data_IF_607098864692
#
_entry.id   IF_607098864692
#
_cell.length_a   1.000
_cell.length_b   1.000
_cell.length_c   1.000
_cell.angle_alpha   90.00
_cell.angle_beta   90.00
_cell.angle_gamma   90.00
#
_symmetry.space_group_name_H-M   'P 1'
#
loop_
_entity.id
_entity.type
_entity.pdbx_description
1 polymer ?
#
# COMPACT_ATOMS: atom_id res chain seq x y z
N UNK A 1 44.95 -56.87 -37.35
CA UNK A 1 45.22 -56.11 -36.14
C UNK A 1 44.19 -55.14 -35.77
N UNK A 2 43.23 -55.09 -34.61
CA UNK A 2 41.93 -54.50 -34.50
C UNK A 2 42.09 -54.13 -33.08
N UNK A 3 42.00 -52.38 -33.05
CA UNK A 3 42.40 -51.86 -31.75
C UNK A 3 40.92 -51.82 -31.54
N UNK A 4 40.12 -52.42 -30.58
CA UNK A 4 38.92 -51.82 -29.44
C UNK A 4 39.25 -50.74 -28.69
N UNK A 5 38.80 -49.42 -29.57
CA UNK A 5 38.53 -48.51 -28.24
C UNK A 5 37.26 -48.27 -27.26
N UNK A 6 37.45 -48.38 -25.82
CA UNK A 6 36.94 -48.21 -24.78
C UNK A 6 36.40 -46.80 -24.63
N UNK A 7 34.97 -46.60 -24.74
CA UNK A 7 34.14 -45.34 -24.17
C UNK A 7 34.17 -45.62 -22.86
N UNK A 8 35.01 -45.35 -21.85
CA UNK A 8 34.67 -44.46 -20.65
C UNK A 8 33.68 -43.66 -20.07
N UNK A 9 32.13 -44.31 -19.89
CA UNK A 9 31.07 -43.17 -19.57
C UNK A 9 31.19 -43.08 -17.99
N UNK A 10 31.40 -41.45 -18.12
CA UNK A 10 31.79 -40.82 -16.40
C UNK A 10 30.18 -40.43 -16.06
N UNK A 11 29.47 -40.75 -15.35
CA UNK A 11 28.33 -40.45 -14.49
C UNK A 11 28.77 -39.73 -13.78
N UNK A 12 28.39 -38.14 -13.98
CA UNK A 12 28.73 -36.86 -12.64
C UNK A 12 26.99 -36.86 -12.04
N UNK A 13 27.53 -37.69 -10.72
CA UNK A 13 26.49 -37.57 -9.97
C UNK A 13 26.32 -35.85 -9.60
N UNK A 14 25.30 -35.28 -9.67
CA UNK A 14 24.83 -34.24 -9.04
C UNK A 14 24.84 -34.38 -7.66
N UNK A 15 25.51 -33.65 -6.85
CA UNK A 15 25.32 -33.54 -5.04
C UNK A 15 24.69 -32.40 -5.01
N UNK A 16 22.88 -32.44 -4.97
CA UNK A 16 22.28 -30.94 -4.33
C UNK A 16 22.64 -30.90 -2.66
N UNK A 17 23.80 -30.32 -2.67
CA UNK A 17 23.64 -29.72 -0.98
C UNK A 17 22.14 -28.94 -0.98
N UNK A 18 21.33 -29.94 0.37
CA UNK A 18 20.34 -29.45 0.85
C UNK A 18 20.20 -28.31 2.07
N UNK A 19 20.93 -27.08 1.69
CA UNK A 19 21.25 -26.17 2.81
C UNK A 19 19.65 -25.85 3.76
N UNK A 20 20.12 -26.04 4.61
CA UNK A 20 19.38 -25.56 5.37
C UNK A 20 18.35 -24.68 5.67
N UNK A 21 17.05 -24.77 5.69
CA UNK A 21 15.88 -23.12 5.76
C UNK A 21 16.29 -22.69 7.22
N UNK A 22 17.08 -22.08 7.45
CA UNK A 22 17.54 -20.98 8.43
C UNK A 22 18.13 -20.32 8.11
N UNK A 23 18.55 -19.23 7.02
CA UNK A 23 18.96 -18.17 7.19
C UNK A 23 18.63 -17.01 6.60
N UNK A 24 17.80 -16.60 7.78
CA UNK A 24 16.94 -14.92 7.44
C UNK A 24 18.24 -14.08 7.55
N UNK A 25 18.55 -13.78 6.39
CA UNK A 25 19.54 -12.50 5.73
C UNK A 25 19.26 -11.63 6.26
N UNK A 26 19.11 -10.72 7.83
CA UNK A 26 19.27 -9.82 8.22
C UNK A 26 19.54 -9.02 7.00
N UNK A 27 18.51 -8.16 6.46
CA UNK A 27 18.93 -7.12 5.55
C UNK A 27 19.70 -5.85 6.83
N UNK A 28 21.00 -5.55 6.63
CA UNK A 28 20.74 -4.34 7.44
C UNK A 28 21.45 -3.43 6.81
N UNK A 29 20.05 -2.70 6.99
CA UNK A 29 19.58 -1.23 6.15
C UNK A 29 20.85 -0.31 6.98
N UNK A 30 22.21 -0.05 5.78
CA UNK A 30 23.45 0.99 7.33
C UNK A 30 22.62 1.99 7.70
N UNK A 31 22.47 2.14 8.96
CA UNK A 31 22.05 3.58 9.83
C UNK A 31 22.84 4.24 8.45
N UNK A 32 21.87 5.54 8.04
CA UNK A 32 22.33 6.76 8.02
C UNK A 32 23.39 7.56 8.69
N UNK A 33 24.63 6.72 8.53
CA UNK A 33 25.98 7.57 9.23
C UNK A 33 25.97 9.29 9.13
N UNK A 34 25.20 9.93 7.88
CA UNK A 34 25.80 11.90 7.62
C UNK A 34 24.83 12.40 8.54
N UNK A 35 24.36 11.69 9.84
CA UNK A 35 23.60 12.53 11.29
C UNK A 35 24.75 12.55 12.21
N UNK A 36 25.60 13.23 12.58
CA UNK A 36 26.14 13.62 13.95
C UNK A 36 25.14 14.12 15.28
N UNK A 37 25.00 13.43 15.72
CA UNK A 37 23.81 14.12 16.87
C UNK A 37 22.73 12.54 16.65
N UNK A 38 22.76 11.69 16.84
CA UNK A 38 21.17 10.66 17.48
C UNK A 38 20.62 11.26 18.01
N UNK A 39 19.04 10.20 17.40
CA UNK A 39 18.38 11.07 18.25
C UNK A 39 18.28 10.40 19.37
N UNK A 40 17.53 11.74 20.47
CA UNK A 40 18.10 11.43 21.76
C UNK A 40 16.59 11.04 22.36
N UNK A 41 16.59 9.66 22.68
CA UNK A 41 15.56 8.85 23.56
C UNK A 41 15.50 9.63 25.09
N UNK A 42 13.86 10.05 24.99
CA UNK A 42 14.24 10.44 27.30
C UNK A 42 14.73 9.31 27.98
N UNK A 43 15.07 9.63 29.36
CA UNK A 43 15.41 8.36 30.17
C UNK A 43 14.67 7.78 30.66
N UNK A 44 14.59 6.36 30.73
CA UNK A 44 13.86 5.39 31.20
C UNK A 44 14.57 4.09 31.24
N UNK A 45 13.51 3.09 31.67
CA UNK A 45 14.09 1.46 31.50
C UNK A 45 14.06 1.31 30.76
N UNK A 46 13.19 1.03 29.69
CA UNK A 46 13.61 0.26 28.12
C UNK A 46 14.85 1.17 27.41
N UNK A 47 14.73 2.66 27.59
CA UNK A 47 15.81 3.10 26.57
C UNK A 47 16.95 2.47 25.97
N UNK A 48 17.51 1.55 26.83
CA UNK A 48 18.65 0.89 25.92
C UNK A 48 17.96 -0.51 25.23
N UNK A 49 16.94 -1.12 25.52
CA UNK A 49 16.24 -1.99 24.93
C UNK A 49 16.04 -1.39 23.45
N UNK A 50 15.20 -0.32 23.37
CA UNK A 50 14.76 0.57 22.23
C UNK A 50 16.17 0.68 21.49
N UNK A 51 17.19 1.25 21.98
CA UNK A 51 18.95 1.52 21.75
C UNK A 51 19.30 0.46 20.97
N UNK A 52 19.14 -0.69 21.32
CA UNK A 52 19.79 -2.12 20.72
C UNK A 52 18.90 -2.97 19.84
N UNK A 53 17.64 -2.99 20.26
CA UNK A 53 17.33 -3.78 19.10
C UNK A 53 16.28 -3.09 17.90
N UNK A 54 15.78 -1.45 17.98
CA UNK A 54 14.91 -0.85 17.10
C UNK A 54 16.24 0.23 16.58
N UNK A 55 17.25 0.07 16.52
CA UNK A 55 18.57 0.35 15.69
C UNK A 55 19.19 -0.40 14.43
N UNK A 56 18.92 -1.50 14.68
CA UNK A 56 19.37 -3.07 13.38
C UNK A 56 18.75 -2.59 11.79
N UNK A 57 17.51 -2.16 12.00
CA UNK A 57 17.25 -1.91 11.18
C UNK A 57 16.91 -0.88 10.17
N UNK A 58 16.65 0.39 10.93
CA UNK A 58 16.56 2.18 10.44
C UNK A 58 16.95 2.82 11.99
N UNK A 59 17.55 4.42 11.68
CA UNK A 59 17.65 5.03 12.91
C UNK A 59 16.18 5.02 13.87
N UNK A 60 16.65 6.21 14.66
CA UNK A 60 15.65 6.46 16.06
C UNK A 60 14.38 7.90 15.66
N UNK A 61 14.93 8.14 14.57
CA UNK A 61 14.15 9.14 14.03
C UNK A 61 12.35 8.86 13.94
N UNK A 62 12.13 7.88 12.97
CA UNK A 62 10.70 7.31 13.51
C UNK A 62 10.08 7.07 14.78
N UNK A 63 10.57 7.14 15.73
CA UNK A 63 10.24 6.79 17.32
C UNK A 63 10.29 8.13 17.67
N UNK A 64 11.37 9.06 17.59
CA UNK A 64 11.53 10.75 18.37
C UNK A 64 10.07 11.36 17.69
N UNK A 65 10.10 10.99 16.23
CA UNK A 65 9.02 12.20 15.73
C UNK A 65 7.69 11.76 15.61
N UNK A 66 7.33 10.21 16.47
CA UNK A 66 6.13 9.54 16.32
C UNK A 66 5.06 10.18 17.84
N UNK A 67 4.56 10.64 17.77
CA UNK A 67 3.34 10.63 18.76
C UNK A 67 2.07 9.78 18.13
N UNK A 68 1.74 8.98 19.26
CA UNK A 68 1.53 7.93 19.34
C UNK A 68 0.33 7.40 19.80
N UNK A 69 -1.13 7.17 20.33
CA UNK A 69 -2.11 6.39 21.01
C UNK A 69 -1.26 5.05 21.91
N UNK A 70 -1.98 4.62 23.09
CA UNK A 70 -1.48 3.03 23.18
C UNK A 70 -1.65 1.78 22.42
N UNK A 71 -2.78 2.01 21.99
CA UNK A 71 -3.03 1.18 20.67
C UNK A 71 -1.79 1.53 19.64
N UNK A 72 -1.81 2.35 18.81
CA UNK A 72 -1.05 2.81 17.66
C UNK A 72 0.36 2.21 18.18
N UNK A 73 1.04 2.37 19.60
CA UNK A 73 2.06 2.00 19.71
C UNK A 73 1.99 0.65 19.85
N UNK A 74 1.27 0.01 20.33
CA UNK A 74 1.14 -1.65 20.50
C UNK A 74 1.41 -2.20 19.30
N UNK A 75 0.36 -1.82 17.94
CA UNK A 75 0.41 -1.93 16.82
C UNK A 75 2.06 -1.92 16.31
N UNK A 76 2.45 -0.55 16.38
CA UNK A 76 4.07 -0.43 15.83
C UNK A 76 5.13 -1.29 16.67
N UNK A 77 4.94 -1.83 17.93
CA UNK A 77 5.92 -3.14 18.15
C UNK A 77 5.44 -4.34 17.48
N UNK A 78 4.41 -4.60 17.35
CA UNK A 78 3.79 -5.78 16.98
C UNK A 78 4.01 -5.81 15.11
N UNK A 79 3.87 -4.86 14.67
CA UNK A 79 5.01 -4.72 13.46
C UNK A 79 6.29 -4.68 12.94
N UNK A 80 7.08 -4.14 14.03
CA UNK A 80 8.37 -4.25 14.42
C UNK A 80 8.61 -6.03 14.29
N UNK A 81 8.13 -6.81 15.05
CA UNK A 81 8.46 -7.92 15.56
C UNK A 81 7.64 -8.47 14.09
N UNK A 82 7.12 -8.48 13.64
CA UNK A 82 6.49 -8.72 12.39
C UNK A 82 7.18 -9.35 11.52
N UNK A 83 8.14 -7.62 11.53
CA UNK A 83 9.23 -7.13 10.31
C UNK A 83 10.54 -7.99 10.92
N UNK A 84 10.49 -9.00 11.86
CA UNK A 84 11.77 -9.99 12.22
C UNK A 84 12.70 -8.84 13.74
N UNK A 85 12.00 -7.86 14.15
CA UNK A 85 12.91 -7.20 14.61
C UNK A 85 12.80 -8.54 16.07
N UNK A 86 14.30 -8.56 16.86
CA UNK A 86 15.10 -9.98 17.86
C UNK A 86 14.65 -9.25 19.32
N UNK A 87 12.82 -9.32 19.83
CA UNK A 87 12.61 -9.00 20.98
C UNK A 87 11.86 -10.11 20.96
N UNK A 88 11.51 -10.39 22.64
CA UNK A 88 10.98 -11.38 23.03
C UNK A 88 9.69 -10.73 23.83
N UNK A 89 8.64 -11.70 24.08
CA UNK A 89 7.24 -10.73 24.62
C UNK A 89 7.54 -9.66 26.08
N UNK A 90 8.42 -10.27 26.90
CA UNK A 90 8.93 -9.50 27.74
C UNK A 90 9.32 -8.08 27.35
N UNK A 91 10.21 -8.12 26.47
CA UNK A 91 10.88 -7.20 25.91
C UNK A 91 10.12 -5.83 25.28
N UNK A 92 9.21 -6.80 24.67
CA UNK A 92 8.23 -6.12 23.45
C UNK A 92 7.49 -5.31 24.48
N UNK A 93 6.57 -5.26 26.02
CA UNK A 93 5.96 -5.25 26.64
C UNK A 93 7.05 -4.56 27.12
N UNK A 94 7.81 -4.25 27.63
CA UNK A 94 8.58 -3.05 28.05
C UNK A 94 8.91 -1.66 27.54
N UNK A 95 9.53 -2.04 26.39
CA UNK A 95 9.89 -1.19 25.02
C UNK A 95 7.94 -0.68 24.67
N UNK A 96 6.97 -1.20 24.85
CA UNK A 96 5.41 -0.40 24.71
C UNK A 96 5.43 0.33 25.86
N UNK A 97 5.24 0.40 26.74
CA UNK A 97 5.38 0.80 28.23
C UNK A 97 6.22 1.97 28.14
N UNK A 98 7.23 1.96 27.74
CA UNK A 98 8.62 3.05 27.31
C UNK A 98 7.96 4.24 26.52
N UNK A 99 7.60 3.59 25.13
CA UNK A 99 7.42 4.41 23.98
C UNK A 99 5.69 5.15 24.50
N UNK A 100 4.98 4.54 24.96
CA UNK A 100 3.76 5.43 25.33
C UNK A 100 4.04 6.80 26.26
N UNK A 101 4.86 6.30 27.44
CA UNK A 101 5.42 7.17 28.57
C UNK A 101 6.00 8.41 27.78
N UNK A 102 6.94 8.06 26.63
CA UNK A 102 7.90 8.85 26.41
C UNK A 102 7.34 9.41 25.32
N UNK A 103 6.43 9.06 24.73
CA UNK A 103 6.22 9.85 23.37
C UNK A 103 4.48 9.78 23.17
N UNK A 104 3.89 9.88 24.10
CA UNK A 104 2.04 10.09 24.30
C UNK A 104 1.75 11.19 23.03
N UNK A 105 0.48 10.37 22.77
CA UNK A 105 -0.46 10.97 21.75
C UNK A 105 -0.31 12.41 22.03
N UNK A 106 -0.44 13.24 20.44
CA UNK A 106 -0.51 14.81 20.36
C UNK A 106 -1.66 14.55 20.01
N UNK A 107 -2.59 15.87 20.54
CA UNK A 107 -4.24 16.51 19.57
C UNK A 107 -3.75 16.28 17.72
N UNK A 108 -4.88 15.29 17.51
CA UNK A 108 -5.51 15.66 15.86
C UNK A 108 -6.47 15.94 15.72
N UNK A 109 -6.78 16.61 14.67
CA UNK A 109 -8.10 16.84 14.64
C UNK A 109 -9.32 16.24 14.14
N UNK A 110 -10.42 16.42 15.28
CA UNK A 110 -11.36 16.14 15.43
C UNK A 110 -12.33 15.59 14.05
N UNK A 111 -13.03 14.33 13.58
CA UNK A 111 -13.49 13.79 12.24
C UNK A 111 -14.88 14.75 12.45
N UNK A 112 -15.58 15.25 11.14
CA UNK A 112 -16.70 15.50 10.95
C UNK A 112 -17.17 14.55 10.79
N UNK A 113 -18.82 14.26 11.07
CA UNK A 113 -20.19 13.64 11.01
C UNK A 113 -20.86 14.38 9.79
N UNK A 114 -21.12 14.02 8.79
CA UNK A 114 -21.94 14.87 8.12
C UNK A 114 -22.98 13.74 7.80
N UNK A 115 -24.29 13.68 8.33
CA UNK A 115 -25.38 13.16 8.00
C UNK A 115 -25.73 12.89 6.54
N UNK A 116 -26.41 11.84 5.95
CA UNK A 116 -27.70 12.36 4.29
C UNK A 116 -28.14 10.91 3.90
N UNK A 117 -28.45 10.86 2.77
CA UNK A 117 -29.28 9.88 2.26
C UNK A 117 -28.71 8.63 2.68
N UNK A 118 -27.56 8.38 1.72
CA UNK A 118 -26.58 6.96 1.99
C UNK A 118 -26.45 6.82 3.08
N UNK A 119 -26.92 5.06 2.93
CA UNK A 119 -26.26 4.38 5.01
C UNK A 119 -25.35 3.51 4.49
N UNK A 120 -24.52 3.19 5.34
CA UNK A 120 -23.14 2.33 5.74
C UNK A 120 -22.94 1.47 6.50
N UNK A 121 -22.65 0.15 6.34
CA UNK A 121 -22.79 -1.12 7.19
C UNK A 121 -21.13 -0.99 7.19
N UNK A 122 -20.32 -1.15 8.61
CA UNK A 122 -19.02 -1.66 8.44
C UNK A 122 -19.22 -3.28 8.81
N UNK A 123 -17.97 -3.65 8.11
CA UNK A 123 -17.47 -5.20 8.28
C UNK A 123 -16.19 -5.13 8.62
N UNK A 124 -15.44 -5.90 9.60
CA UNK A 124 -14.33 -5.85 10.12
C UNK A 124 -13.47 -6.63 10.33
N UNK A 125 -12.64 -7.70 9.99
CA UNK A 125 -12.10 -8.33 10.37
C UNK A 125 -10.18 -8.72 10.90
N UNK A 126 -9.75 -9.42 12.04
CA UNK A 126 -8.34 -8.74 12.18
C UNK A 126 -7.47 -9.91 10.96
N UNK A 127 -6.63 -9.33 10.66
CA UNK A 127 -5.30 -10.35 10.53
C UNK A 127 -5.08 -11.29 11.40
N UNK A 128 -4.94 -13.00 10.54
CA UNK A 128 -4.40 -13.73 11.55
C UNK A 128 -3.07 -13.36 12.65
N UNK A 129 -2.11 -13.32 11.54
CA UNK A 129 -0.46 -12.48 11.89
C UNK A 129 -0.81 -10.97 12.23
N UNK A 130 -0.93 -10.63 14.21
CA UNK A 130 -0.59 -9.40 14.72
C UNK A 130 0.50 -8.68 14.01
N UNK A 131 0.20 -7.20 13.81
CA UNK A 131 1.30 -6.32 12.80
C UNK A 131 1.34 -6.63 11.32
N UNK A 132 0.82 -7.53 11.37
CA UNK A 132 0.91 -7.51 9.64
C UNK A 132 0.94 -6.34 8.28
N UNK A 133 0.17 -5.18 9.04
CA UNK A 133 0.16 -4.22 8.31
C UNK A 133 -0.40 -4.56 7.32
N UNK A 134 -1.95 -4.42 6.98
CA UNK A 134 -2.57 -4.94 5.65
C UNK A 134 -2.29 -3.97 4.69
N UNK A 135 -1.90 -3.63 3.79
CA UNK A 135 -1.60 -2.25 3.34
C UNK A 135 -2.74 -1.93 2.18
N UNK A 136 -2.45 -2.78 1.59
CA UNK A 136 -3.69 -2.26 0.41
C UNK A 136 -4.51 -3.42 0.35
N UNK A 137 -6.25 -3.25 0.43
CA UNK A 137 -7.11 -4.63 0.21
C UNK A 137 -7.87 -4.93 -1.32
N UNK A 138 -8.24 -5.59 -1.69
CA UNK A 138 -8.62 -6.41 -3.27
C UNK A 138 -9.97 -7.26 -2.85
N UNK A 139 -11.00 -6.96 -3.06
CA UNK A 139 -11.63 -7.56 -3.18
C UNK A 139 -12.23 -8.07 -4.75
N UNK A 140 -11.76 -9.46 -4.75
CA UNK A 140 -12.16 -10.32 -6.31
C UNK A 140 -13.60 -10.73 -6.17
N UNK A 141 -13.94 -10.95 -7.78
CA UNK A 141 -15.10 -11.45 -8.01
C UNK A 141 -16.07 -12.71 -7.32
N UNK A 142 -15.05 -13.69 -7.07
CA UNK A 142 -15.39 -14.79 -5.86
C UNK A 142 -15.78 -14.36 -4.54
N UNK A 143 -15.90 -12.87 -4.20
CA UNK A 143 -16.70 -12.52 -2.85
C UNK A 143 -15.64 -12.23 -2.30
N UNK A 144 -14.23 -13.23 -2.05
CA UNK A 144 -13.16 -12.77 -0.81
C UNK A 144 -12.40 -11.40 -0.77
N UNK A 145 -12.20 -11.13 0.58
CA UNK A 145 -11.23 -9.65 0.90
C UNK A 145 -9.77 -10.66 1.21
N UNK A 146 -9.27 -9.23 0.09
CA UNK A 146 -7.54 -9.99 -0.18
C UNK A 146 -6.83 -8.42 0.82
N UNK A 147 -5.46 -8.97 1.37
CA UNK A 147 -4.73 -8.05 1.75
C UNK A 147 -3.53 -8.76 1.80
N UNK A 148 -2.48 -7.41 1.18
CA UNK A 148 -1.03 -7.75 1.34
C UNK A 148 -0.24 -7.30 2.91
N UNK A 149 0.18 -8.26 3.51
CA UNK A 149 0.45 -8.53 4.54
C UNK A 149 2.26 -7.72 4.83
N UNK A 150 2.58 -6.46 4.62
CA UNK A 150 3.26 -6.14 4.02
C UNK A 150 4.57 -5.92 5.39
N UNK A 151 4.02 -6.20 6.41
CA UNK A 151 5.17 -6.64 7.33
C UNK A 151 5.35 -7.88 8.00
N UNK A 152 3.74 -8.50 7.60
CA UNK A 152 4.10 -10.14 7.98
C UNK A 152 4.82 -10.98 6.84
N UNK A 153 4.91 -10.14 5.43
CA UNK A 153 5.43 -10.77 4.25
C UNK A 153 4.85 -11.89 3.49
N UNK A 154 3.29 -11.41 3.98
CA UNK A 154 2.58 -12.66 3.00
C UNK A 154 1.43 -11.84 2.25
N UNK A 155 0.44 -12.95 1.80
CA UNK A 155 -0.69 -12.15 1.02
C UNK A 155 -1.96 -12.97 1.69
N UNK A 156 -2.89 -12.26 2.29
CA UNK A 156 -3.84 -12.81 2.96
C UNK A 156 -5.31 -12.59 2.24
N UNK A 157 -5.79 -13.72 3.10
CA UNK A 157 -7.93 -13.27 2.49
C UNK A 157 -8.38 -13.99 3.51
N UNK A 158 -9.48 -13.41 3.64
CA UNK A 158 -11.07 -13.81 4.50
C UNK A 158 -11.62 -13.70 3.53
N UNK A 159 -12.96 -15.09 4.07
CA UNK A 159 -14.48 -15.35 3.09
C UNK A 159 -15.08 -14.45 4.18
N UNK A 160 -15.45 -12.72 3.63
CA UNK A 160 -16.46 -12.00 4.47
C UNK A 160 -17.65 -12.72 4.87
N UNK A 161 -18.18 -13.96 4.00
CA UNK A 161 -19.28 -14.96 4.70
C UNK A 161 -19.37 -15.48 6.01
N UNK A 162 -18.30 -16.41 6.42
CA UNK A 162 -17.71 -17.10 7.22
C UNK A 162 -16.67 -16.31 8.11
N UNK A 163 -16.02 -15.32 8.01
CA UNK A 163 -14.66 -14.71 8.37
C UNK A 163 -13.36 -15.98 8.82
N UNK A 164 -13.54 -16.89 7.97
CA UNK A 164 -12.84 -17.79 8.06
C UNK A 164 -11.13 -16.95 6.65
N UNK A 165 -10.28 -16.75 7.72
CA UNK A 165 -9.15 -16.28 6.65
C UNK A 165 -7.63 -16.97 6.40
N UNK A 166 -7.02 -17.17 5.66
CA UNK A 166 -5.94 -17.84 4.83
C UNK A 166 -4.78 -16.92 4.68
N UNK A 167 -3.96 -16.76 5.30
CA UNK A 167 -1.91 -16.40 4.89
C UNK A 167 -1.15 -17.38 3.80
N UNK A 168 -0.69 -16.69 2.80
CA UNK A 168 0.14 -17.24 2.07
C UNK A 168 1.14 -16.46 2.21
N UNK A 169 1.97 -16.88 3.12
CA UNK A 169 3.79 -16.70 3.28
C UNK A 169 4.56 -16.63 1.94
N UNK A 170 5.11 -15.50 1.46
CA UNK A 170 5.95 -14.87 0.87
C UNK A 170 7.38 -15.99 1.19
N UNK A 171 7.78 -16.63 0.10
CA UNK A 171 9.12 -17.58 0.59
C UNK A 171 10.29 -16.77 0.31
N UNK A 172 10.53 -15.35 -0.07
CA UNK A 172 11.59 -14.61 -0.76
C UNK A 172 11.08 -13.35 0.37
N UNK A 173 12.03 -12.27 0.54
CA UNK A 173 11.59 -11.34 1.32
C UNK A 173 10.82 -10.43 -0.38
N UNK A 174 9.42 -10.09 0.43
CA UNK A 174 8.42 -9.16 -0.50
C UNK A 174 8.33 -8.09 0.05
N UNK A 175 7.45 -8.30 0.43
CA UNK A 175 6.98 -6.82 1.58
C UNK A 175 5.97 -6.11 0.91
N UNK A 176 4.73 -7.04 0.37
CA UNK A 176 4.00 -6.85 -0.71
C UNK A 176 3.21 -5.47 -0.24
N UNK A 177 3.01 -4.86 -1.36
CA UNK A 177 2.27 -3.28 -1.10
C UNK A 177 1.09 -3.38 -1.81
N UNK A 178 1.02 -2.67 -3.40
CA UNK A 178 -0.15 -2.95 -4.20
C UNK A 178 -0.80 -4.22 -4.57
N UNK A 179 -1.66 -4.56 -4.45
CA UNK A 179 -2.69 -5.80 -5.05
C UNK A 179 -3.15 -5.16 -6.28
N UNK A 180 -3.31 -6.63 -7.17
CA UNK A 180 -4.63 -6.17 -8.04
C UNK A 180 -4.79 -7.94 -8.43
N UNK A 181 -5.53 -7.97 -8.81
CA UNK A 181 -5.84 -10.04 -9.67
C UNK A 181 -5.75 -9.53 -11.04
N UNK A 182 -5.88 -10.51 -11.50
CA UNK A 182 -5.70 -11.09 -13.49
C UNK A 182 -6.94 -12.01 -13.62
N UNK A 183 -7.30 -11.83 -14.97
CA UNK A 183 -8.65 -12.85 -15.14
C UNK A 183 -8.94 -13.79 -15.16
N UNK A 184 -7.79 -14.24 -14.19
CA UNK A 184 -7.84 -16.03 -14.32
C UNK A 184 -7.89 -16.47 -12.87
N UNK A 185 -7.88 -14.92 -11.98
CA UNK A 185 -8.14 -14.92 -10.48
C UNK A 185 -6.82 -15.09 -9.38
N UNK A 186 -5.46 -15.17 -10.18
CA UNK A 186 -4.37 -15.00 -9.27
C UNK A 186 -4.01 -13.39 -9.20
N UNK A 187 -3.45 -13.63 -8.00
CA UNK A 187 -3.19 -11.95 -7.40
C UNK A 187 -1.82 -11.83 -7.47
N UNK A 188 -1.72 -10.42 -7.82
CA UNK A 188 -0.24 -9.91 -8.28
C UNK A 188 -0.07 -8.75 -7.48
N UNK A 189 1.48 -8.28 -7.23
CA UNK A 189 1.12 -7.67 -5.94
C UNK A 189 2.87 -7.04 -6.22
N UNK A 190 3.27 -5.68 -6.08
CA UNK A 190 4.31 -5.12 -6.06
C UNK A 190 5.29 -5.77 -4.59
N UNK A 191 6.07 -5.96 -4.81
CA UNK A 191 7.66 -6.81 -3.68
C UNK A 191 8.06 -5.44 -3.28
N UNK A 192 7.36 -4.56 -2.25
CA UNK A 192 8.27 -3.17 -2.32
C UNK A 192 9.73 -3.35 -1.57
N UNK A 193 9.97 -4.69 -0.25
CA UNK A 193 11.24 -4.64 -0.56
C UNK A 193 12.01 -5.79 -0.73
N UNK A 194 11.66 -6.07 -1.36
CA UNK A 194 12.12 -7.37 -2.57
C UNK A 194 12.56 -7.04 -4.34
N UNK A 195 12.48 -5.63 -4.59
CA UNK A 195 12.28 -5.51 -5.51
C UNK A 195 12.09 -6.38 -7.05
N UNK A 196 10.68 -6.78 -7.18
CA UNK A 196 10.02 -7.86 -7.93
C UNK A 196 8.56 -7.40 -8.06
N UNK A 197 8.01 -7.60 -8.83
CA UNK A 197 6.68 -8.54 -9.23
C UNK A 197 6.16 -9.23 -8.97
N UNK A 198 5.32 -10.10 -7.93
CA UNK A 198 4.99 -11.17 -7.89
C UNK A 198 3.34 -11.20 -8.34
N UNK A 199 3.36 -12.67 -8.57
CA UNK A 199 2.21 -13.35 -8.85
C UNK A 199 1.68 -14.66 -7.90
N UNK A 200 0.81 -14.42 -6.69
CA UNK A 200 0.55 -15.74 -6.36
C UNK A 200 -0.98 -16.45 -6.90
N UNK A 201 -0.39 -17.94 -7.33
CA UNK A 201 -1.50 -18.65 -8.39
C UNK A 201 -2.20 -19.15 -6.85
N UNK A 202 -3.81 -18.60 -6.86
CA UNK A 202 -4.57 -18.98 -6.05
C UNK A 202 -5.05 -20.74 -6.03
N UNK A 203 -4.82 -21.14 -6.75
CA UNK A 203 -5.31 -22.73 -6.49
C UNK A 203 -4.60 -23.43 -6.41
N UNK A 204 -3.31 -23.32 -6.59
CA UNK A 204 -2.13 -24.21 -6.30
C UNK A 204 -1.50 -23.32 -4.98
N UNK A 205 -1.45 -22.31 -5.06
CA UNK A 205 -0.89 -21.84 -3.96
C UNK A 205 0.63 -21.49 -3.81
N UNK A 206 1.08 -21.76 -5.51
CA UNK A 206 2.57 -21.48 -6.19
C UNK A 206 2.86 -19.93 -6.10
N UNK A 207 4.10 -19.72 -5.72
CA UNK A 207 4.44 -18.06 -6.28
C UNK A 207 5.08 -18.14 -7.78
N UNK A 208 5.25 -16.98 -8.42
CA UNK A 208 5.86 -17.10 -9.36
C UNK A 208 6.61 -14.92 -9.41
N UNK A 209 8.30 -15.16 -9.40
CA UNK A 209 8.68 -13.92 -9.04
C UNK A 209 8.91 -12.67 -10.80
N UNK A 210 8.64 -11.90 -11.05
CA UNK A 210 9.63 -10.93 -11.69
C UNK A 210 10.85 -9.81 -11.38
N UNK A 211 12.15 -10.53 -10.93
CA UNK A 211 13.01 -9.19 -10.36
C UNK A 211 12.71 -7.90 -11.41
N UNK A 212 13.16 -7.34 -10.79
CA UNK A 212 13.46 -5.66 -11.17
C UNK A 212 14.80 -5.95 -11.92
N UNK A 213 14.99 -5.09 -13.19
CA UNK A 213 15.95 -4.93 -14.36
C UNK A 213 16.94 -4.18 -14.11
N UNK A 214 16.92 -3.35 -13.02
CA UNK A 214 17.86 -2.36 -12.58
C UNK A 214 17.79 -2.53 -11.46
N UNK A 215 18.75 -2.37 -10.51
CA UNK A 215 19.13 -2.15 -9.16
C UNK A 215 18.29 -1.07 -8.32
N UNK A 216 18.26 -0.43 -8.83
CA UNK A 216 17.82 1.19 -8.47
C UNK A 216 15.87 1.08 -8.31
N UNK A 217 15.62 0.41 -8.82
CA UNK A 217 13.93 0.14 -9.52
C UNK A 217 13.73 -1.10 -8.10
N UNK A 218 14.20 -0.24 -6.71
CA UNK A 218 14.13 -1.37 -5.19
C UNK A 218 12.60 -1.67 -4.94
N UNK A 219 11.77 -0.69 -4.98
CA UNK A 219 10.35 -0.55 -4.60
C UNK A 219 8.93 -0.51 -5.29
N UNK A 220 8.60 -1.31 -6.21
CA UNK A 220 7.51 -1.60 -7.00
C UNK A 220 6.20 -1.28 -5.69
N UNK A 221 5.42 -0.47 -6.15
CA UNK A 221 4.07 0.09 -5.36
C UNK A 221 3.05 -0.13 -5.62
N UNK A 222 2.52 0.14 -6.98
CA UNK A 222 1.27 0.32 -7.23
C UNK A 222 0.56 -0.47 -8.77
N UNK A 223 0.97 -1.92 -8.42
CA UNK A 223 0.11 -2.20 -9.95
C UNK A 223 -1.05 -2.32 -10.67
N UNK A 224 -1.56 -2.03 -11.56
CA UNK A 224 -2.62 -1.72 -12.33
C UNK A 224 -2.77 -2.84 -13.47
N UNK A 225 -3.67 -3.17 -14.21
CA UNK A 225 -4.08 -3.61 -15.25
C UNK A 225 -4.48 -2.87 -16.51
N UNK A 226 -3.47 -2.75 -17.59
CA UNK A 226 -4.39 -2.42 -18.70
C UNK A 226 -5.41 -3.25 -19.41
N UNK A 227 -6.20 -2.76 -20.21
CA UNK A 227 -7.23 -3.75 -20.95
C UNK A 227 -6.61 -4.88 -21.85
N UNK A 228 -5.31 -4.56 -22.58
CA UNK A 228 -4.46 -5.50 -23.21
C UNK A 228 -3.76 -6.33 -22.47
N UNK A 229 -4.03 -6.28 -21.18
CA UNK A 229 -3.49 -7.51 -20.38
C UNK A 229 -1.92 -6.90 -19.62
N UNK A 230 -1.90 -5.88 -20.08
CA UNK A 230 0.09 -5.69 -19.38
C UNK A 230 0.14 -4.93 -17.93
N UNK A 231 0.64 -5.44 -17.42
CA UNK A 231 0.91 -4.97 -15.90
C UNK A 231 1.76 -3.49 -15.91
N UNK A 232 1.05 -2.49 -15.31
CA UNK A 232 1.80 -1.25 -15.56
C UNK A 232 1.87 -1.35 -13.73
N UNK A 233 2.87 -0.63 -13.33
CA UNK A 233 3.38 -0.49 -11.85
C UNK A 233 4.08 1.13 -11.78
N UNK A 234 3.98 1.37 -10.77
CA UNK A 234 5.30 2.91 -10.23
C UNK A 234 6.25 2.07 -9.37
N UNK A 235 7.48 2.78 -9.09
CA UNK A 235 8.45 2.73 -8.50
C UNK A 235 9.10 3.70 -7.44
N UNK A 236 8.39 3.87 -6.38
CA UNK A 236 8.16 5.08 -5.75
C UNK A 236 9.85 5.98 -5.28
N UNK A 237 10.45 5.20 -4.73
CA UNK A 237 11.57 5.68 -3.98
C UNK A 237 13.07 5.38 -5.16
N UNK A 238 12.60 5.14 -5.75
CA UNK A 238 13.65 4.35 -7.31
C UNK A 238 13.41 5.59 -8.30
N UNK A 239 11.87 6.30 -8.17
CA UNK A 239 11.75 7.06 -9.49
C UNK A 239 11.16 6.38 -10.91
N UNK A 240 10.79 5.48 -11.18
CA UNK A 240 10.29 4.74 -11.86
C UNK A 240 8.78 4.40 -12.30
N UNK A 241 8.40 5.08 -13.80
CA UNK A 241 7.48 3.82 -14.01
C UNK A 241 7.36 2.20 -14.59
N UNK A 242 7.13 1.30 -14.71
CA UNK A 242 7.33 0.73 -15.28
C UNK A 242 6.23 -0.40 -15.84
N UNK A 243 6.14 -1.37 -17.14
CA UNK A 243 5.47 -2.13 -17.39
C UNK A 243 6.10 -3.38 -17.63
N UNK A 244 4.99 -4.32 -17.35
CA UNK A 244 5.15 -5.78 -17.21
C UNK A 244 4.56 -7.10 -18.21
N UNK A 245 4.84 -7.77 -19.47
CA UNK A 245 4.40 -8.37 -19.91
C UNK A 245 3.86 -9.42 -19.30
N UNK A 246 2.91 -9.80 -18.71
CA UNK A 246 2.67 -11.54 -18.01
C UNK A 246 2.55 -12.86 -19.06
N UNK A 247 3.13 -12.06 -20.28
CA UNK A 247 3.26 -13.57 -20.93
C UNK A 247 4.45 -14.20 -21.42
N UNK A 248 5.06 -12.59 -21.54
CA UNK A 248 6.24 -12.98 -21.77
C UNK A 248 7.33 -12.73 -20.27
N UNK A 249 7.20 -11.85 -19.75
CA UNK A 249 7.69 -11.90 -18.27
C UNK A 249 8.72 -10.77 -18.71
N UNK A 250 8.60 -10.25 -19.71
CA UNK A 250 9.70 -8.76 -20.28
C UNK A 250 9.09 -7.64 -19.02
N UNK A 251 10.12 -7.27 -18.60
CA UNK A 251 9.81 -5.57 -17.59
C UNK A 251 10.45 -4.63 -18.70
N UNK A 252 10.12 -3.16 -18.93
CA UNK A 252 10.38 -2.48 -18.95
C UNK A 252 10.28 -1.37 -18.12
N UNK A 253 11.38 -0.38 -17.68
CA UNK A 253 11.28 0.93 -16.63
C UNK A 253 11.83 1.63 -17.88
N UNK A 254 11.10 2.99 -16.96
CA UNK A 254 11.68 3.98 -17.64
C UNK A 254 11.51 5.41 -16.16
N UNK A 255 12.42 6.56 -16.70
CA UNK A 255 12.05 7.78 -15.29
C UNK A 255 11.41 8.79 -16.10
N UNK A 256 10.18 8.86 -15.74
CA UNK A 256 9.75 10.35 -15.52
C UNK A 256 10.49 11.35 -15.39
N UNK A 257 9.79 12.53 -16.40
CA UNK A 257 10.59 13.47 -16.22
C UNK A 257 10.68 13.89 -15.12
N UNK A 258 12.46 14.59 -14.60
CA UNK A 258 12.80 14.91 -13.45
C UNK A 258 13.21 13.93 -12.52
N UNK A 259 12.35 12.79 -12.34
CA UNK A 259 13.33 11.71 -11.75
C UNK A 259 14.73 11.38 -11.23
N UNK A 260 15.73 11.34 -10.26
CA UNK A 260 14.42 10.55 -9.10
C UNK A 260 14.01 12.13 -8.18
N UNK A 261 13.40 11.52 -7.23
CA UNK A 261 12.77 12.34 -5.76
C UNK A 261 11.28 13.16 -6.21
N UNK A 262 10.77 12.90 -7.74
CA UNK A 262 9.59 12.99 -7.89
C UNK A 262 8.45 11.79 -7.30
N UNK A 263 9.44 10.75 -6.99
CA UNK A 263 8.17 9.37 -6.77
C UNK A 263 6.91 9.03 -7.07
N UNK A 264 7.08 8.34 -8.00
CA UNK A 264 5.67 8.22 -9.16
C UNK A 264 4.57 7.19 -7.98
N UNK A 265 3.39 7.48 -7.89
CA UNK A 265 2.67 6.90 -6.78
C UNK A 265 1.39 6.65 -7.42
N UNK A 266 0.22 7.17 -7.27
CA UNK A 266 -0.81 6.37 -7.54
C UNK A 266 -1.55 5.71 -9.00
N UNK A 267 -1.72 5.05 -9.27
CA UNK A 267 -1.69 4.86 -10.83
C UNK A 267 -3.17 4.52 -11.46
N UNK A 268 -3.78 4.96 -12.47
CA UNK A 268 -5.38 4.61 -12.88
C UNK A 268 -5.48 4.86 -14.21
N UNK A 269 -6.39 4.56 -14.96
CA UNK A 269 -7.11 4.53 -16.38
C UNK A 269 -7.54 5.47 -16.50
N UNK A 270 -8.16 5.99 -17.72
CA UNK A 270 -9.39 6.49 -17.80
C UNK A 270 -9.93 5.38 -18.38
N UNK A 271 -11.17 5.75 -19.03
CA UNK A 271 -12.26 5.09 -20.18
C UNK A 271 -11.46 4.21 -21.21
N UNK A 272 -10.54 4.87 -21.81
CA UNK A 272 -10.00 4.20 -22.85
C UNK A 272 -8.99 2.78 -22.42
N UNK A 273 -8.70 2.51 -21.08
CA UNK A 273 -8.62 1.29 -20.27
C UNK A 273 -6.94 1.37 -20.54
N UNK A 274 -6.31 2.27 -21.32
CA UNK A 274 -4.63 2.05 -22.18
C UNK A 274 -4.12 2.76 -21.60
N UNK A 275 -4.41 4.24 -21.21
CA UNK A 275 -3.22 5.38 -21.22
C UNK A 275 -2.91 5.32 -19.57
N UNK A 276 -1.78 5.32 -18.84
CA UNK A 276 -2.34 5.06 -17.89
C UNK A 276 -1.93 6.62 -17.51
N UNK A 277 -2.46 7.05 -16.38
CA UNK A 277 -2.17 8.10 -15.52
C UNK A 277 -2.19 7.79 -14.27
N UNK A 278 -0.54 9.09 -13.60
CA UNK A 278 0.04 8.31 -12.44
C UNK A 278 0.11 10.28 -11.51
N UNK A 279 0.00 10.22 -9.68
CA UNK A 279 0.39 10.92 -9.39
C UNK A 279 2.26 10.85 -8.97
N UNK A 280 2.64 12.05 -8.85
CA UNK A 280 3.96 12.20 -8.36
C UNK A 280 3.96 12.05 -6.38
N UNK A 281 4.12 11.45 -5.18
CA UNK A 281 4.03 11.82 -4.08
C UNK A 281 4.84 13.05 -3.88
N UNK A 282 6.20 12.93 -4.34
CA UNK A 282 7.50 13.64 -4.51
C UNK A 282 7.27 15.43 -4.56
N UNK A 283 5.91 15.74 -5.50
CA UNK A 283 5.76 16.91 -6.24
C UNK A 283 4.92 17.20 -6.48
N UNK A 284 4.10 18.34 -6.74
CA UNK A 284 2.54 18.91 -7.22
C UNK A 284 2.65 18.49 -8.29
N UNK A 285 2.45 17.03 -8.88
CA UNK A 285 1.95 16.39 -10.61
C UNK A 285 1.30 15.98 -10.67
N UNK A 286 0.81 15.78 -11.90
CA UNK A 286 -0.30 14.54 -12.15
C UNK A 286 0.41 14.38 -13.55
N UNK A 287 0.49 13.05 -13.87
CA UNK A 287 1.04 12.49 -15.25
C UNK A 287 0.08 11.37 -16.16
N UNK A 288 0.86 11.92 -17.27
CA UNK A 288 0.22 10.68 -17.90
C UNK A 288 1.39 10.00 -19.23
N UNK A 289 1.30 8.65 -19.97
CA UNK A 289 2.12 7.98 -20.67
C UNK A 289 1.38 7.86 -21.73
N UNK A 290 2.54 7.83 -22.88
CA UNK A 290 1.95 7.16 -24.30
C UNK A 290 2.36 5.86 -24.35
N UNK A 291 1.38 4.97 -24.17
CA UNK A 291 1.68 3.38 -24.05
C UNK A 291 2.86 2.98 -25.29
N UNK A 292 2.78 3.49 -26.56
CA UNK A 292 3.20 3.15 -27.27
C UNK A 292 4.40 3.59 -27.62
N UNK A 293 4.89 5.53 -27.09
CA UNK A 293 6.18 5.62 -27.28
C UNK A 293 6.80 5.49 -25.77
N UNK A 294 6.10 5.27 -24.54
CA UNK A 294 6.54 5.52 -23.52
C UNK A 294 6.84 7.01 -23.19
N UNK A 295 6.45 7.97 -24.19
CA UNK A 295 6.57 9.81 -23.93
C UNK A 295 5.25 9.81 -22.37
N UNK A 296 6.58 10.60 -21.73
CA UNK A 296 5.58 11.04 -20.33
C UNK A 296 5.20 12.81 -20.65
N UNK A 297 3.78 13.18 -20.76
CA UNK A 297 3.11 14.32 -20.18
C UNK A 297 3.23 14.57 -19.00
N UNK A 298 3.42 15.55 -18.34
CA UNK A 298 3.35 16.05 -16.87
C UNK A 298 2.86 17.45 -16.81
N UNK A 299 1.61 17.48 -15.85
CA UNK A 299 0.46 18.37 -15.92
C UNK A 299 1.09 19.24 -13.95
N UNK A 300 1.38 20.35 -14.27
CA UNK A 300 1.77 21.26 -12.83
C UNK A 300 0.70 21.51 -11.70
N UNK A 301 0.30 21.20 -10.64
CA UNK A 301 -0.75 21.57 -10.36
C UNK A 301 -0.92 22.98 -9.55
N UNK A 302 -1.63 23.56 -9.32
CA UNK A 302 -1.67 25.14 -8.96
C UNK A 302 -1.03 25.19 -7.96
N UNK A 303 -1.43 24.35 -6.62
CA UNK A 303 -0.89 24.57 -5.36
C UNK A 303 0.29 23.69 -4.74
N UNK A 304 1.61 24.35 -4.61
CA UNK A 304 2.97 23.59 -4.64
C UNK A 304 3.24 22.68 -3.37
N UNK A 305 2.06 23.15 -2.97
CA UNK A 305 2.23 21.90 -1.27
C UNK A 305 1.26 21.15 -1.63
N UNK A 306 0.24 20.75 -2.97
CA UNK A 306 -0.25 19.62 -3.12
C UNK A 306 0.67 18.71 -2.91
N UNK A 307 0.20 17.12 -2.49
CA UNK A 307 0.76 15.77 -2.32
C UNK A 307 -0.48 14.94 -2.65
N UNK A 308 -0.43 13.85 -3.37
CA UNK A 308 -1.12 13.38 -4.03
C UNK A 308 -1.22 12.06 -3.61
N UNK A 309 -1.55 11.17 -2.92
CA UNK A 309 -1.93 9.55 -2.38
C UNK A 309 -2.37 8.57 -3.47
N UNK A 310 -3.46 9.18 -3.21
CA UNK A 310 -4.36 7.78 -3.74
C UNK A 310 -5.55 8.96 -5.07
N UNK A 311 -5.88 8.28 -5.87
CA UNK A 311 -6.76 9.25 -7.33
C UNK A 311 -7.56 8.39 -7.61
N UNK A 312 -8.81 8.40 -7.36
CA UNK A 312 -9.81 7.59 -8.53
C UNK A 312 -10.42 8.15 -10.17
N UNK A 313 -11.07 7.64 -10.54
CA UNK A 313 -11.91 8.22 -12.19
C UNK A 313 -13.14 7.89 -11.65
N UNK A 314 -14.06 9.36 -12.54
CA UNK A 314 -15.51 9.00 -12.72
C UNK A 314 -15.82 8.53 -14.38
N UNK A 315 -16.76 8.37 -14.51
CA UNK A 315 -16.97 7.75 -15.74
C UNK A 315 -17.19 8.57 -16.82
N UNK A 316 -17.47 10.02 -16.32
CA UNK A 316 -16.68 11.20 -17.14
C UNK A 316 -15.25 11.84 -17.59
N UNK A 317 -14.68 10.18 -16.88
CA UNK A 317 -13.19 10.79 -17.23
C UNK A 317 -12.34 11.75 -16.28
N UNK A 318 -12.92 12.21 -15.42
CA UNK A 318 -12.44 13.10 -14.38
C UNK A 318 -11.94 12.83 -13.52
N UNK A 319 -10.12 12.78 -13.41
CA UNK A 319 -9.65 12.45 -12.31
C UNK A 319 -9.90 12.82 -10.47
N UNK A 320 -9.85 12.18 -10.05
CA UNK A 320 -10.01 12.96 -8.35
C UNK A 320 -9.02 12.55 -7.54
N UNK A 321 -8.39 13.61 -6.52
CA UNK A 321 -7.32 12.66 -6.16
C UNK A 321 -8.00 13.84 -4.51
N UNK A 322 -7.14 13.17 -3.26
CA UNK A 322 -7.11 13.74 -2.17
C UNK A 322 -5.79 14.44 -1.75
N UNK A 323 -5.71 15.82 -1.53
CA UNK A 323 -4.90 16.35 -1.24
C UNK A 323 -4.22 16.11 0.05
N UNK A 324 -3.64 15.22 0.19
CA UNK A 324 -3.14 15.14 1.52
C UNK A 324 -2.28 16.36 2.61
N UNK A 325 -1.64 17.28 2.06
CA UNK A 325 -0.98 18.25 2.58
C UNK A 325 -1.72 19.35 2.67
N UNK A 326 -2.85 19.19 2.26
CA UNK A 326 -4.15 20.29 2.67
C UNK A 326 -5.02 20.10 2.60
N UNK A 327 -5.75 18.73 3.17
CA UNK A 327 -7.26 18.06 3.60
C UNK A 327 -7.94 18.51 2.70
N UNK A 328 -7.83 18.59 1.73
CA UNK A 328 -8.85 18.76 0.35
C UNK A 328 -8.85 17.34 -0.56
N UNK A 329 -10.19 17.41 -1.13
CA UNK A 329 -10.45 16.54 -2.18
C UNK A 329 -10.36 17.64 -3.76
N UNK A 330 -9.95 16.96 -4.89
CA UNK A 330 -9.72 18.09 -6.34
C UNK A 330 -10.03 16.92 -6.99
N UNK A 331 -10.97 17.54 -7.91
CA UNK A 331 -11.23 16.99 -9.10
C UNK A 331 -10.02 17.73 -10.41
N UNK A 332 -8.98 16.87 -11.43
CA UNK A 332 -8.25 17.65 -12.26
C UNK A 332 -9.12 16.93 -13.82
N UNK A 333 -9.21 17.79 -14.50
CA UNK A 333 -9.62 17.43 -16.04
C UNK A 333 -8.53 17.36 -17.17
N UNK A 334 -8.63 16.02 -17.36
CA UNK A 334 -7.39 15.74 -18.15
C UNK A 334 -7.21 15.92 -19.12
N UNK A 335 -8.29 16.92 -19.89
CA UNK A 335 -8.29 17.58 -21.32
C UNK A 335 -7.92 19.10 -21.39
N UNK A 336 -8.13 19.64 -20.34
CA UNK A 336 -7.99 21.09 -20.26
C UNK A 336 -6.86 21.14 -19.15
N UNK A 337 -6.17 20.13 -18.08
CA UNK A 337 -5.16 20.68 -17.35
C UNK A 337 -6.40 21.46 -15.76
N UNK A 338 -7.32 21.62 -15.76
CA UNK A 338 -8.26 22.44 -15.09
C UNK A 338 -8.21 21.74 -13.93
N UNK A 339 -8.12 22.12 -12.53
CA UNK A 339 -8.63 21.88 -11.47
C UNK A 339 -9.18 22.45 -10.58
N UNK A 340 -10.29 21.87 -10.03
CA UNK A 340 -11.61 22.14 -9.16
C UNK A 340 -11.04 21.30 -7.57
N UNK A 341 -10.79 22.10 -6.34
CA UNK A 341 -10.65 21.60 -5.30
C UNK A 341 -12.12 22.30 -4.10
N UNK A 342 -12.42 21.26 -3.27
CA UNK A 342 -13.53 21.30 -2.16
C UNK A 342 -12.56 20.68 -1.05
N UNK A 343 -12.85 21.75 0.13
CA UNK A 343 -12.59 21.70 1.45
C UNK A 343 -13.27 20.49 2.12
N UNK A 344 -12.16 19.68 2.98
CA UNK A 344 -12.15 18.63 3.44
C UNK A 344 -13.10 18.60 4.64
N UNK A 345 -14.23 17.70 5.23
CA UNK A 345 -15.31 17.83 6.32
C UNK A 345 -13.78 18.13 7.36
N UNK A 346 -12.96 17.34 7.68
CA UNK A 346 -12.43 17.81 8.85
C UNK A 346 -10.72 18.92 8.82
N UNK A 347 -11.03 19.43 7.49
CA UNK A 347 -10.19 20.58 7.77
C UNK A 347 -8.95 19.88 7.44
N UNK A 348 -7.88 21.33 6.97
CA UNK A 348 -6.78 20.86 6.45
C UNK A 348 -5.25 19.99 6.90
N UNK A 349 -5.81 19.21 7.66
CA UNK A 349 -5.14 18.54 8.94
C UNK A 349 -5.56 17.22 8.70
N UNK A 350 -6.62 17.02 7.77
CA UNK A 350 -7.35 15.91 7.70
C UNK A 350 -6.68 14.49 6.87
N UNK A 351 -5.64 14.71 6.62
CA UNK A 351 -4.71 13.83 5.68
C UNK A 351 -5.53 12.90 4.70
N UNK A 352 -6.17 13.15 3.65
CA UNK A 352 -6.80 12.42 2.96
C UNK A 352 -5.96 11.40 2.41
N UNK A 353 -6.28 10.12 2.52
CA UNK A 353 -4.84 9.15 1.86
C UNK A 353 -6.26 7.95 1.00
N UNK A 354 -6.78 7.00 1.43
CA UNK A 354 -7.74 5.51 1.26
C UNK A 354 -8.77 6.48 0.13
N UNK A 355 -8.83 6.11 -1.22
CA UNK A 355 -9.48 6.78 -2.02
C UNK A 355 -9.90 5.65 -3.45
N UNK A 356 -11.44 5.78 -3.73
CA UNK A 356 -12.16 4.73 -4.78
C UNK A 356 -13.11 5.77 -5.28
N UNK A 357 -13.56 5.21 -6.02
CA UNK A 357 -14.82 5.46 -6.77
C UNK A 357 -15.73 4.56 -6.89
N UNK A 358 -16.87 4.76 -6.12
CA UNK A 358 -17.91 3.62 -6.43
C UNK A 358 -19.94 4.61 -6.89
N UNK A 359 -19.95 4.33 -7.90
CA UNK A 359 -20.96 4.93 -8.60
C UNK A 359 -21.16 6.25 -8.91
N UNK A 360 -20.23 6.51 -9.48
CA UNK A 360 -19.52 7.88 -9.39
C UNK A 360 -19.27 8.54 -8.52
N UNK A 361 -19.80 8.59 -7.05
CA UNK A 361 -19.53 9.37 -5.94
C UNK A 361 -17.67 8.47 -5.57
N UNK A 362 -17.14 9.48 -4.95
CA UNK A 362 -15.58 9.57 -4.61
C UNK A 362 -15.87 9.54 -3.12
N UNK A 363 -15.36 8.08 -2.97
CA UNK A 363 -15.17 7.85 -1.81
C UNK A 363 -13.44 8.01 -0.75
N UNK A 364 -12.89 8.60 0.08
CA UNK A 364 -11.63 8.96 0.54
C UNK A 364 -12.35 8.26 2.33
N UNK A 365 -10.93 8.49 2.97
CA UNK A 365 -10.45 8.05 4.12
C UNK A 365 -9.89 9.58 4.83
N UNK A 366 -10.12 10.51 5.47
CA UNK A 366 -9.38 11.22 6.49
C UNK A 366 -8.34 10.37 7.78
N UNK A 367 -7.41 10.11 7.22
CA UNK A 367 -6.74 8.99 7.83
C UNK A 367 -6.05 9.72 9.23
N UNK A 368 -5.59 11.17 9.41
CA UNK A 368 -5.26 12.14 10.72
C UNK A 368 -6.46 11.96 11.28
N UNK A 369 -7.47 11.90 11.44
CA UNK A 369 -8.78 12.20 12.33
C UNK A 369 -8.64 11.09 13.17
N UNK A 370 -9.19 11.07 14.23
CA UNK A 370 -9.11 9.94 15.33
C UNK A 370 -10.50 9.75 15.99
N UNK A 371 -11.46 8.91 15.72
CA UNK A 371 -11.10 7.93 14.63
C UNK A 371 -11.19 8.35 13.25
N UNK A 372 -10.52 7.64 12.27
CA UNK A 372 -10.48 8.05 11.02
C UNK A 372 -12.03 8.08 10.54
N UNK A 373 -12.44 9.19 9.65
CA UNK A 373 -13.70 9.22 9.21
C UNK A 373 -13.57 9.02 7.59
N UNK A 374 -14.63 8.33 7.05
CA UNK A 374 -14.44 7.52 5.61
C UNK A 374 -15.86 8.84 5.05
N UNK A 375 -15.10 9.34 4.24
CA UNK A 375 -16.03 10.43 3.78
C UNK A 375 -16.23 10.05 1.86
N UNK A 376 -17.74 10.74 1.87
CA UNK A 376 -18.60 10.34 0.23
C UNK A 376 -18.37 11.46 -0.31
N UNK A 377 -18.03 11.90 -1.38
CA UNK A 377 -18.92 13.20 -2.19
C UNK A 377 -19.33 12.92 -3.13
N UNK A 378 -20.29 13.51 -3.71
CA UNK A 378 -21.56 13.55 -4.67
C UNK A 378 -21.01 14.55 -5.79
N UNK A 379 -20.11 13.79 -6.68
CA UNK A 379 -19.98 15.24 -7.78
C UNK A 379 -21.22 15.80 -8.34
N UNK A 380 -22.35 15.31 -8.73
CA UNK A 380 -23.58 16.18 -9.00
C UNK A 380 -24.53 16.94 -8.02
N UNK A 381 -24.22 16.84 -7.09
CA UNK A 381 -24.72 17.84 -5.76
C UNK A 381 -23.68 19.07 -5.04
N UNK A 382 -22.70 18.14 -5.45
CA UNK A 382 -21.17 18.82 -5.11
C UNK A 382 -21.73 18.56 -3.41
N UNK A 383 -21.73 17.74 -2.44
CA UNK A 383 -21.96 17.40 -1.12
C UNK A 383 -21.16 15.85 -0.59
N UNK A 384 -20.85 16.51 0.49
CA UNK A 384 -20.49 15.85 1.51
C UNK A 384 -20.93 14.81 2.44
N UNK A 385 -21.14 13.57 2.93
CA UNK A 385 -21.32 12.59 3.94
C UNK A 385 -20.32 12.12 4.55
N UNK A 386 -20.54 11.72 5.65
CA UNK A 386 -19.27 11.25 6.29
C UNK A 386 -19.20 10.46 7.53
N UNK A 387 -18.26 9.21 7.99
CA UNK A 387 -18.98 7.91 9.09
C UNK A 387 -17.45 7.89 9.90
N UNK A 388 -17.29 7.65 11.09
CA UNK A 388 -16.74 6.99 11.57
C UNK A 388 -16.34 5.64 11.67
N UNK A 389 -15.35 5.16 11.34
CA UNK A 389 -14.74 3.93 11.40
C UNK A 389 -14.77 3.34 12.42
N UNK A 390 -15.77 2.34 12.81
CA UNK A 390 -16.13 1.94 13.89
C UNK A 390 -14.81 1.30 14.64
N UNK A 391 -14.07 0.68 14.63
CA UNK A 391 -12.34 -0.16 14.81
C UNK A 391 -11.31 1.34 14.87
N UNK A 392 -11.65 1.88 14.53
CA UNK A 392 -10.54 3.42 14.50
C UNK A 392 -9.94 3.54 13.30
N UNK A 393 -10.21 3.21 12.29
CA UNK A 393 -9.76 3.09 10.96
C UNK A 393 -7.81 2.94 10.86
N UNK A 394 -6.94 3.29 12.18
CA UNK A 394 -5.87 3.50 12.35
C UNK A 394 -5.06 3.41 10.84
N UNK A 395 -5.15 4.48 10.15
CA UNK A 395 -4.67 4.74 8.70
C UNK A 395 -5.28 3.66 7.37
N UNK A 396 -6.19 4.14 7.07
CA UNK A 396 -6.31 3.75 5.68
C UNK A 396 -5.79 3.96 4.47
N UNK A 397 -5.00 3.10 4.10
CA UNK A 397 -3.67 3.84 2.77
C UNK A 397 -4.66 3.22 1.59
N UNK A 398 -5.13 2.25 1.37
CA UNK A 398 -5.99 2.35 0.26
C UNK A 398 -7.44 1.97 0.11
N UNK A 399 -8.24 1.99 -0.75
CA UNK A 399 -9.90 1.49 -0.82
C UNK A 399 -9.67 0.45 -2.19
N UNK A 400 -10.69 -0.04 -2.23
CA UNK A 400 -11.10 -0.68 -3.71
C UNK A 400 -12.27 -0.91 -3.50
N UNK A 401 -13.51 -0.73 -4.90
CA UNK A 401 -14.70 -1.36 -4.96
C UNK A 401 -14.29 -2.43 -5.01
N UNK A 402 -15.78 -2.98 -4.28
CA UNK A 402 -16.23 -4.68 -4.56
C UNK A 402 -16.92 -4.44 -5.73
N UNK A 403 -16.28 -6.07 -6.10
CA UNK A 403 -16.97 -6.80 -7.92
C UNK A 403 -18.02 -6.41 -8.29
N UNK A 404 -19.15 -6.35 -6.70
CA UNK A 404 -20.46 -6.32 -7.35
C UNK A 404 -21.34 -4.60 -7.15
N UNK A 405 -20.14 -4.02 -7.08
CA UNK A 405 -20.04 -2.22 -6.79
C UNK A 405 -21.19 -1.63 -5.45
N UNK A 406 -21.52 -2.82 -5.02
CA UNK A 406 -21.95 -2.30 -3.62
C UNK A 406 -21.46 -2.18 -2.15
N UNK A 407 -20.22 -2.15 -2.19
CA UNK A 407 -19.58 -2.20 -1.35
C UNK A 407 -17.90 -1.43 -1.87
N UNK A 408 -17.13 -1.02 -0.09
CA UNK A 408 -15.80 -1.02 -0.43
C UNK A 408 -15.00 -1.53 0.18
N UNK A 409 -13.33 -2.42 -0.31
CA UNK A 409 -13.04 -3.15 0.86
C UNK A 409 -11.92 -1.84 1.19
N UNK A 410 -11.65 -1.90 2.01
CA UNK A 410 -10.39 -1.19 3.15
C UNK A 410 -9.36 -1.93 4.02
N UNK A 411 -8.48 -1.62 3.85
CA UNK A 411 -7.07 -1.94 4.63
C UNK A 411 -7.04 -0.97 5.97
N UNK A 412 -7.22 -1.28 7.16
CA UNK A 412 -6.83 -1.02 8.48
C UNK A 412 -5.36 -1.10 8.73
N UNK A 413 -4.10 -0.21 8.41
CA UNK A 413 -2.51 -0.53 8.17
C UNK A 413 -2.45 -0.52 10.07
N UNK A 414 -2.92 0.47 10.28
CA UNK A 414 -2.03 0.68 12.08
C UNK A 414 -2.74 -0.40 12.80
N UNK A 415 -3.67 -0.89 12.88
CA UNK A 415 -4.62 -1.91 13.23
C UNK A 415 -4.61 -3.32 13.16
N UNK A 416 -3.64 -3.78 11.87
CA UNK A 416 -3.44 -5.01 11.17
C UNK A 416 -5.23 -5.94 11.24
N UNK A 417 -6.06 -5.01 10.45
CA UNK A 417 -7.69 -4.79 10.40
C UNK A 417 -7.43 -4.77 8.68
N UNK A 418 -8.32 -5.44 8.22
CA UNK A 418 -9.17 -4.91 7.19
C UNK A 418 -10.66 -4.86 6.88
N UNK A 419 -11.45 -4.91 6.35
CA UNK A 419 -12.84 -4.37 6.26
C UNK A 419 -13.67 -4.42 4.69
N UNK A 420 -14.67 -4.20 5.08
CA UNK A 420 -15.98 -4.20 3.53
C UNK A 420 -17.02 -2.72 4.58
N UNK A 421 -16.98 -2.37 3.51
CA UNK A 421 -18.21 -0.99 3.65
C UNK A 421 -19.27 -1.36 3.28
N UNK A 422 -20.15 -2.02 3.22
CA UNK A 422 -21.48 -1.91 2.80
C UNK A 422 -22.34 -1.02 2.09
N UNK A 423 -22.43 -0.77 1.07
CA UNK A 423 -22.90 0.51 0.63
C UNK A 423 -24.76 -0.05 0.91
N UNK A 424 -25.31 0.62 1.52
CA UNK A 424 -26.77 0.14 1.91
C UNK A 424 -27.73 1.06 0.86
N UNK A 425 -29.01 -0.05 0.32
CA UNK A 425 -29.66 0.70 -0.85
C UNK A 425 -30.60 2.05 -0.02
N UNK A 426 -30.35 2.88 -0.96
CA UNK A 426 -31.27 3.67 -0.34
C UNK A 426 -32.69 3.08 0.09
N UNK A 427 -33.63 3.48 0.91
CA UNK A 427 -35.06 3.21 1.26
C UNK A 427 -35.61 3.74 0.09
N UNK A 428 -36.20 3.11 -1.03
CA UNK A 428 -37.28 3.82 -1.81
C UNK A 428 -38.54 4.25 -1.08
N UNK A 429 -38.83 5.49 -0.64
CA UNK A 429 -40.00 5.45 0.11
C UNK A 429 -41.14 5.26 -0.73
#
# INVERSE_FOLDING_TARGET
>A
MTRKSLLLSVIAASLYAVLPANAQQNVVVQPDASQPGGFPLPDGSAKKLVQDNCTVCHNLRNIVNSNKSPQDWQETVNMMRSAGAPINDEQANAIRTYLIASFPEKARPKPVVIDGPVKVKFREWATPTPGARPHDPLATPDGMLWWSGQFANNIGRVDPKTGEAKEYPIPIKGGPHGLIDDKDGNIWYGGNWGAHIGKLDVKTGEYKFYPMPDPKARDPHTPLFDKDGILWFSVQNGGFMGRLDPKTGEIKLFHPAGAPGQMPYALRFLSDGRQPWFSYWGSNKIATINPDTLEVKEFVLPDSKTRIRRMGVTSDDMIWYGDWSNGKLSRFDPKTGAVKSYEGPSGPMSQPYGMTVVNDAIWYVESNTRPNALVRFDPKTETFQSWLIPGGGGIVRHMMPTADGHGIAISMSGLSKVGIVEILPSNSN
#
